data_IF_889479543728
#
_entry.id   IF_889479543728
#
_cell.length_a   1.000
_cell.length_b   1.000
_cell.length_c   1.000
_cell.angle_alpha   90.00
_cell.angle_beta   90.00
_cell.angle_gamma   90.00
#
_symmetry.space_group_name_H-M   'P 1'
#
loop_
_entity.id
_entity.type
_entity.pdbx_description
1 polymer ?
#
# COMPACT_ATOMS: atom_id res chain seq x y z
N UNK A 1 30.17 10.54 4.09
CA UNK A 1 29.02 11.14 4.85
C UNK A 1 28.35 11.65 3.07
N UNK A 2 27.80 11.19 2.28
CA UNK A 2 27.36 11.59 0.82
C UNK A 2 26.19 11.35 0.58
N UNK A 3 25.39 12.39 1.41
CA UNK A 3 24.01 13.53 0.63
C UNK A 3 23.95 12.97 -0.45
N UNK A 4 23.67 11.80 -1.19
CA UNK A 4 23.29 11.63 -2.49
C UNK A 4 21.90 12.29 -3.04
N UNK A 5 22.13 13.01 -3.48
CA UNK A 5 20.80 13.94 -4.01
C UNK A 5 19.59 13.16 -4.13
N UNK A 6 18.64 13.37 -3.91
CA UNK A 6 17.21 12.79 -3.62
C UNK A 6 16.70 13.71 -4.67
N UNK A 7 17.33 12.36 -6.08
CA UNK A 7 16.43 13.28 -7.65
C UNK A 7 15.01 12.95 -7.29
N UNK A 8 14.26 13.74 -7.06
CA UNK A 8 12.89 13.75 -7.09
C UNK A 8 12.26 13.83 -8.38
N UNK A 9 13.31 13.41 -9.62
CA UNK A 9 12.82 13.28 -11.37
C UNK A 9 12.57 11.81 -11.32
N UNK A 10 11.77 11.54 -10.71
CA UNK A 10 10.88 10.48 -10.82
C UNK A 10 9.62 10.37 -11.60
N UNK A 11 9.61 10.80 -12.74
CA UNK A 11 8.53 11.00 -13.67
C UNK A 11 6.92 10.14 -13.04
N UNK A 12 7.01 9.82 -12.59
CA UNK A 12 5.87 9.07 -12.23
C UNK A 12 5.33 9.48 -11.00
N UNK A 13 5.63 10.37 -10.16
CA UNK A 13 5.30 11.27 -9.22
C UNK A 13 4.65 12.88 -9.69
N UNK A 14 5.09 13.28 -10.55
CA UNK A 14 4.95 14.22 -11.20
C UNK A 14 3.71 14.47 -11.82
N UNK A 15 3.00 13.45 -13.01
CA UNK A 15 1.61 13.61 -13.07
C UNK A 15 0.57 13.23 -12.14
N UNK A 16 1.10 12.38 -11.00
CA UNK A 16 0.03 11.98 -9.99
C UNK A 16 -0.44 13.79 -9.03
N UNK A 17 1.03 14.64 -8.97
CA UNK A 17 0.61 15.70 -8.15
C UNK A 17 0.67 16.54 -9.37
N UNK A 18 0.81 16.63 -10.34
CA UNK A 18 -0.52 17.43 -12.14
C UNK A 18 -1.43 17.24 -11.92
N UNK A 19 -2.02 15.84 -12.17
CA UNK A 19 -3.09 15.44 -11.97
C UNK A 19 -4.31 15.76 -10.80
N UNK A 20 -3.69 15.98 -9.38
CA UNK A 20 -3.80 16.37 -8.43
C UNK A 20 -4.28 17.91 -8.77
N UNK A 21 -3.11 18.33 -8.96
CA UNK A 21 -2.99 19.93 -8.63
C UNK A 21 -4.78 20.42 -9.82
N UNK A 22 -4.62 19.84 -11.00
CA UNK A 22 -5.58 19.52 -12.29
C UNK A 22 -7.02 19.97 -11.68
N UNK A 23 -7.06 18.52 -10.75
CA UNK A 23 -8.67 18.06 -10.17
C UNK A 23 -8.84 19.06 -9.80
N UNK A 24 -8.07 19.39 -8.73
CA UNK A 24 -8.52 20.78 -7.65
C UNK A 24 -9.19 21.76 -8.36
N UNK A 25 -8.11 22.57 -8.69
CA UNK A 25 -8.49 23.69 -10.11
C UNK A 25 -9.57 23.59 -10.62
N UNK A 26 -9.77 22.60 -10.92
CA UNK A 26 -11.01 22.02 -11.91
C UNK A 26 -12.45 22.15 -11.35
N UNK A 27 -12.24 21.58 -10.15
CA UNK A 27 -13.41 21.55 -9.04
C UNK A 27 -13.56 22.94 -8.04
N UNK A 28 -12.59 23.71 -8.13
CA UNK A 28 -12.53 25.08 -7.64
C UNK A 28 -13.04 25.76 -8.63
N UNK A 29 -12.92 25.92 -9.75
CA UNK A 29 -13.74 26.55 -10.80
C UNK A 29 -14.97 26.38 -10.84
N UNK A 30 -15.46 25.29 -10.68
CA UNK A 30 -16.86 24.83 -11.21
C UNK A 30 -17.45 25.02 -9.82
N UNK A 31 -17.50 25.54 -8.69
CA UNK A 31 -17.96 25.47 -7.77
C UNK A 31 -17.98 27.17 -7.25
N UNK A 32 -17.22 27.97 -7.39
CA UNK A 32 -17.17 29.20 -7.75
C UNK A 32 -18.20 29.77 -8.89
N UNK A 33 -18.08 29.05 -9.94
CA UNK A 33 -19.15 29.24 -11.07
C UNK A 33 -21.10 29.01 -10.73
N UNK A 34 -21.06 28.10 -9.83
CA UNK A 34 -22.31 27.77 -8.93
C UNK A 34 -23.03 28.67 -8.01
N UNK A 35 -22.08 29.68 -7.65
CA UNK A 35 -22.02 30.26 -6.19
C UNK A 35 -23.33 31.59 -6.36
N UNK A 36 -22.32 31.84 -7.89
CA UNK A 36 -23.15 33.26 -8.77
C UNK A 36 -24.46 32.75 -9.23
N UNK A 37 -25.34 31.79 -9.17
CA UNK A 37 -26.13 31.64 -9.79
C UNK A 37 -27.64 31.00 -8.87
N UNK A 38 -27.22 31.21 -7.79
CA UNK A 38 -28.16 30.99 -6.41
C UNK A 38 -28.17 31.87 -5.52
N UNK A 39 -27.97 33.19 -5.91
CA UNK A 39 -28.05 33.99 -4.98
C UNK A 39 -29.18 35.23 -5.12
N UNK A 40 -30.29 34.61 -5.36
CA UNK A 40 -31.48 34.91 -5.92
C UNK A 40 -32.69 34.74 -5.28
N UNK A 41 -32.97 34.38 -4.07
CA UNK A 41 -34.30 34.36 -3.33
C UNK A 41 -33.71 33.94 -1.78
N UNK A 42 -33.71 35.36 -1.19
CA UNK A 42 -34.09 35.73 0.43
C UNK A 42 -35.82 35.65 0.81
N UNK A 43 -36.13 34.82 1.51
CA UNK A 43 -36.64 34.36 2.71
C UNK A 43 -35.92 33.86 4.21
N UNK A 44 -35.66 34.52 4.92
CA UNK A 44 -36.21 34.33 6.65
C UNK A 44 -35.87 33.12 7.41
N UNK A 45 -34.87 31.70 6.92
CA UNK A 45 -35.53 30.68 6.95
C UNK A 45 -33.70 30.12 7.64
N UNK A 46 -33.28 29.76 8.49
CA UNK A 46 -31.46 29.05 8.95
C UNK A 46 -31.16 28.77 7.74
N UNK A 47 -29.92 29.44 7.22
CA UNK A 47 -29.33 29.03 5.99
C UNK A 47 -28.62 27.96 6.19
N UNK A 48 -29.24 26.50 5.70
CA UNK A 48 -28.95 25.29 6.02
C UNK A 48 -27.32 25.19 4.79
N UNK A 49 -26.79 25.54 5.03
CA UNK A 49 -25.11 25.08 3.99
C UNK A 49 -25.49 23.99 3.86
N UNK A 50 -26.19 23.72 2.45
CA UNK A 50 -26.57 22.20 2.07
C UNK A 50 -24.88 22.09 1.15
N UNK A 51 -24.05 20.80 1.63
CA UNK A 51 -23.25 20.23 1.00
C UNK A 51 -23.36 20.01 -0.89
N UNK A 52 -22.62 21.44 -1.60
CA UNK A 52 -23.25 21.04 -2.91
C UNK A 52 -23.48 19.78 -3.56
N UNK A 53 -24.54 19.56 -4.55
CA UNK A 53 -24.10 17.63 -5.03
C UNK A 53 -23.57 17.39 -5.81
N UNK A 54 -22.71 18.61 -6.40
CA UNK A 54 -21.71 18.31 -6.51
C UNK A 54 -20.04 17.59 -6.03
N UNK A 55 -19.76 17.80 -4.81
CA UNK A 55 -18.99 17.18 -4.70
C UNK A 55 -19.26 16.25 -3.43
N UNK A 56 -20.64 15.52 -3.26
CA UNK A 56 -21.06 14.04 -3.23
C UNK A 56 -20.66 13.35 -4.31
N UNK A 57 -21.22 14.01 -5.47
CA UNK A 57 -20.67 12.91 -6.67
C UNK A 57 -19.25 12.91 -7.26
N UNK A 58 -18.37 13.65 -6.28
CA UNK A 58 -16.98 13.94 -7.06
C UNK A 58 -16.87 12.68 -5.64
N UNK A 59 -16.57 12.53 -4.53
CA UNK A 59 -16.52 12.17 -3.53
C UNK A 59 -16.66 10.08 -4.10
N UNK A 60 -18.37 10.22 -4.33
CA UNK A 60 -18.65 8.86 -4.97
C UNK A 60 -17.99 8.43 -6.12
N UNK A 61 -17.73 9.27 -7.11
CA UNK A 61 -17.15 9.05 -8.54
C UNK A 61 -15.79 8.66 -7.67
N UNK A 62 -14.54 9.40 -7.05
CA UNK A 62 -13.62 8.86 -6.64
C UNK A 62 -13.00 7.72 -5.64
N UNK A 63 -14.21 6.96 -4.64
CA UNK A 63 -14.69 5.91 -4.42
C UNK A 63 -14.69 4.56 -5.48
N UNK A 64 -15.78 4.94 -6.47
CA UNK A 64 -15.66 4.02 -7.54
C UNK A 64 -14.45 3.39 -8.40
N UNK A 65 -13.50 4.69 -8.49
CA UNK A 65 -12.70 4.55 -9.00
C UNK A 65 -11.38 3.70 -8.58
N UNK A 66 -11.19 4.47 -7.35
CA UNK A 66 -10.25 3.61 -6.52
C UNK A 66 -10.54 1.82 -5.91
N UNK A 67 -11.82 1.49 -5.83
CA UNK A 67 -12.44 0.34 -5.89
C UNK A 67 -12.06 -0.67 -6.88
N UNK A 68 -12.43 -0.05 -7.55
CA UNK A 68 -12.10 -0.77 -9.42
C UNK A 68 -10.87 -0.95 -9.45
N UNK A 69 -10.15 -0.13 -9.40
CA UNK A 69 -8.36 -0.26 -9.42
C UNK A 69 -7.75 -1.02 -8.34
N UNK A 70 -8.48 -1.10 -7.10
CA UNK A 70 -8.38 -1.71 -6.27
C UNK A 70 -8.82 -3.65 -6.31
N UNK A 71 -9.98 -3.77 -6.80
CA UNK A 71 -10.04 -4.75 -7.18
C UNK A 71 -9.08 -5.33 -8.89
N UNK A 72 -9.40 -4.68 -9.94
CA UNK A 72 -8.57 -5.03 -11.00
C UNK A 72 -7.01 -5.29 -10.84
N UNK A 73 -6.60 -5.13 -9.79
CA UNK A 73 -4.92 -5.05 -9.19
C UNK A 73 -5.45 -6.63 -8.34
N UNK A 74 -6.17 -6.66 -7.44
CA UNK A 74 -6.53 -7.83 -6.89
C UNK A 74 -6.09 -9.08 -7.67
N UNK A 75 -7.26 -8.70 -8.87
CA UNK A 75 -7.59 -10.07 -10.02
C UNK A 75 -6.04 -10.33 -10.70
N UNK A 76 -5.52 -9.31 -11.09
CA UNK A 76 -4.09 -9.56 -11.61
C UNK A 76 -3.09 -10.16 -10.65
N UNK A 77 -3.25 -9.69 -9.71
CA UNK A 77 -2.15 -10.22 -9.02
C UNK A 77 -2.53 -11.96 -8.25
N UNK A 78 -3.72 -12.13 -8.51
CA UNK A 78 -4.59 -13.90 -8.38
C UNK A 78 -4.15 -14.49 -9.72
N UNK A 79 -4.28 -13.74 -10.88
CA UNK A 79 -4.53 -14.36 -12.17
C UNK A 79 -2.85 -14.68 -12.59
N UNK A 80 -1.92 -13.30 -12.58
CA UNK A 80 -0.45 -14.02 -12.84
C UNK A 80 0.39 -14.19 -11.48
N UNK A 81 -0.19 -15.13 -10.25
CA UNK A 81 0.72 -15.54 -9.02
C UNK A 81 1.99 -16.47 -9.28
N UNK A 82 1.66 -17.16 -10.77
CA UNK A 82 2.59 -17.99 -11.04
C UNK A 82 3.96 -17.30 -11.98
N UNK A 83 3.72 -16.23 -12.21
CA UNK A 83 5.28 -15.58 -13.28
C UNK A 83 5.97 -15.33 -12.21
N UNK A 84 7.24 -15.46 -12.45
CA UNK A 84 8.55 -15.37 -11.63
C UNK A 84 8.30 -13.56 -11.21
N UNK A 85 8.08 -12.62 -12.25
CA UNK A 85 8.03 -11.26 -11.58
C UNK A 85 6.85 -10.87 -10.40
N UNK A 86 5.84 -11.70 -10.71
CA UNK A 86 4.55 -11.53 -9.09
C UNK A 86 5.11 -12.38 -7.87
N UNK A 87 6.14 -13.33 -8.74
CA UNK A 87 5.80 -14.57 -7.67
C UNK A 87 7.05 -14.23 -6.71
N UNK A 88 8.06 -13.39 -7.31
CA UNK A 88 9.45 -12.37 -6.43
C UNK A 88 8.82 -11.76 -5.15
N UNK A 89 6.98 -10.81 -5.47
CA UNK A 89 6.71 -9.66 -4.91
C UNK A 89 6.07 -10.45 -3.68
N UNK A 90 5.76 -11.58 -3.32
CA UNK A 90 5.48 -12.36 -2.42
C UNK A 90 3.73 -11.92 -2.85
N UNK A 91 3.01 -12.63 -3.34
CA UNK A 91 1.62 -12.84 -3.71
C UNK A 91 0.67 -12.53 -2.23
N UNK A 92 0.62 -13.17 -1.20
CA UNK A 92 -0.15 -13.16 -0.26
C UNK A 92 -0.08 -12.08 0.71
N UNK A 93 1.05 -11.12 0.42
CA UNK A 93 1.10 -9.63 1.04
C UNK A 93 0.17 -8.55 0.17
N UNK A 94 0.81 -8.86 -1.11
CA UNK A 94 0.37 -8.06 -2.04
C UNK A 94 -1.41 -8.18 -2.15
N UNK A 95 -2.27 -9.31 -1.84
CA UNK A 95 -3.26 -9.18 -2.21
C UNK A 95 -4.34 -8.71 -0.69
N UNK A 96 -3.25 -8.86 0.32
CA UNK A 96 -3.30 -8.21 1.57
C UNK A 96 -3.55 -6.69 1.27
N UNK A 97 -2.53 -6.22 0.79
CA UNK A 97 -2.68 -4.75 0.51
C UNK A 97 -3.70 -4.35 -0.35
N UNK A 98 -3.79 -4.82 -1.64
CA UNK A 98 -5.34 -4.66 -2.16
C UNK A 98 -6.36 -4.53 -1.57
N UNK A 99 -6.71 -5.64 -0.60
CA UNK A 99 -8.33 -5.65 0.26
C UNK A 99 -8.10 -4.68 0.97
N UNK A 100 -6.61 -4.41 1.72
CA UNK A 100 -6.90 -3.14 2.82
C UNK A 100 -7.35 -1.57 1.83
N UNK A 101 -6.43 -1.53 1.57
CA UNK A 101 -6.89 -0.40 -0.22
C UNK A 101 -8.24 -0.49 -0.31
N UNK A 102 -8.87 -1.76 -0.38
CA UNK A 102 -10.15 -1.78 -1.36
C UNK A 102 -11.36 -1.38 -0.17
N UNK A 103 -10.92 -1.42 0.95
CA UNK A 103 -11.56 -1.22 1.94
C UNK A 103 -11.59 0.38 2.24
N UNK A 104 -10.41 0.92 2.53
CA UNK A 104 -9.91 2.11 2.53
C UNK A 104 -10.78 3.48 1.49
N UNK A 105 -10.59 2.98 0.54
CA UNK A 105 -12.02 3.89 -0.99
C UNK A 105 -12.50 3.53 -0.55
N UNK A 106 -13.45 2.03 -0.31
CA UNK A 106 -14.57 2.13 -0.18
C UNK A 106 -15.23 3.35 1.05
N UNK A 107 -14.35 3.41 1.75
CA UNK A 107 -15.40 4.93 2.58
C UNK A 107 -15.92 5.36 1.94
N UNK A 108 -15.11 6.06 0.48
CA UNK A 108 -15.86 7.21 -0.04
C UNK A 108 -17.17 6.95 -0.58
N UNK A 109 -17.47 5.99 -0.53
CA UNK A 109 -18.51 5.52 -1.01
C UNK A 109 -20.00 5.76 -0.24
N UNK A 110 -19.63 5.75 1.02
CA UNK A 110 -20.10 5.67 2.45
C UNK A 110 -20.33 7.41 2.76
N UNK A 111 -19.76 8.65 2.26
CA UNK A 111 -19.21 9.77 2.73
C UNK A 111 -20.29 10.55 2.66
N UNK A 112 -21.59 10.61 2.08
CA UNK A 112 -22.45 11.32 2.41
C UNK A 112 -23.70 10.26 2.39
N UNK A 113 -23.76 9.82 3.37
CA UNK A 113 -25.33 9.17 4.14
C UNK A 113 -26.16 9.86 3.31
N UNK A 114 -26.69 11.17 3.20
CA UNK A 114 -27.99 11.28 2.74
C UNK A 114 -27.97 11.03 1.23
N UNK A 115 -26.84 10.80 0.17
CA UNK A 115 -27.54 10.54 -1.10
C UNK A 115 -27.09 9.32 -1.27
N UNK A 116 -27.07 8.58 -0.36
CA UNK A 116 -27.11 7.01 -0.07
C UNK A 116 -28.41 6.58 -0.16
N UNK A 117 -28.86 7.09 1.36
CA UNK A 117 -30.09 6.81 1.29
C UNK A 117 -31.23 7.63 0.27
N UNK A 118 -30.84 8.94 -0.20
CA UNK A 118 -31.61 9.41 -0.89
C UNK A 118 -32.49 8.52 -2.48
N UNK A 119 -31.10 8.14 -2.75
CA UNK A 119 -31.00 7.20 -3.81
C UNK A 119 -31.85 5.35 -3.79
N UNK A 120 -32.32 5.49 -2.57
CA UNK A 120 -33.04 4.85 -2.38
C UNK A 120 -32.09 3.59 -2.76
N UNK A 121 -30.98 2.94 -2.45
CA UNK A 121 -30.24 1.63 -2.17
C UNK A 121 -30.37 1.08 -0.93
N UNK A 122 -30.81 2.08 -0.04
CA UNK A 122 -30.53 1.30 1.52
C UNK A 122 -31.74 1.86 2.32
N UNK A 123 -32.95 1.43 1.41
CA UNK A 123 -33.92 2.10 2.13
C UNK A 123 -34.63 2.16 3.51
N UNK A 124 -33.41 1.44 4.28
CA UNK A 124 -33.76 1.00 5.80
C UNK A 124 -32.64 1.41 6.81
N UNK A 125 -31.86 1.72 6.51
CA UNK A 125 -30.58 1.91 7.05
C UNK A 125 -30.41 3.73 7.51
N UNK A 126 -29.91 3.36 9.15
CA UNK A 126 -29.67 4.40 10.20
C UNK A 126 -28.53 4.74 9.73
N UNK A 127 -28.87 6.64 10.02
CA UNK A 127 -27.81 7.37 9.28
C UNK A 127 -26.24 7.32 10.34
N UNK A 128 -26.41 6.81 11.46
CA UNK A 128 -25.54 6.22 12.38
C UNK A 128 -24.51 4.54 12.10
N UNK A 129 -25.60 4.13 11.41
CA UNK A 129 -25.10 2.80 10.84
C UNK A 129 -24.15 3.14 10.03
N UNK A 130 -24.22 4.02 9.11
CA UNK A 130 -23.55 4.59 7.70
C UNK A 130 -21.91 5.13 8.81
N UNK A 131 -22.01 6.36 9.80
CA UNK A 131 -20.89 6.50 10.28
C UNK A 131 -20.00 5.35 11.11
N UNK A 132 -20.97 4.29 11.35
CA UNK A 132 -20.10 3.11 12.11
C UNK A 132 -19.64 2.30 11.00
N UNK A 133 -20.27 2.27 9.80
CA UNK A 133 -19.15 1.66 8.33
C UNK A 133 -18.29 2.20 8.18
N UNK A 134 -18.31 3.14 8.27
CA UNK A 134 -17.09 4.57 7.54
C UNK A 134 -15.81 4.52 8.23
N UNK A 135 -15.92 4.28 9.94
CA UNK A 135 -15.11 4.31 10.65
C UNK A 135 -14.19 3.21 10.43
N UNK A 136 -15.08 1.93 10.30
CA UNK A 136 -14.51 0.38 10.47
C UNK A 136 -13.87 0.30 9.00
N UNK A 137 -14.14 0.84 7.87
CA UNK A 137 -13.65 0.62 7.02
C UNK A 137 -12.09 1.56 6.72
N UNK A 138 -12.02 2.61 7.05
CA UNK A 138 -10.98 3.25 6.96
C UNK A 138 -9.66 2.36 7.79
N UNK A 139 -10.30 2.56 9.56
CA UNK A 139 -9.38 2.20 10.27
C UNK A 139 -8.94 0.26 9.85
N UNK A 140 -9.77 -0.18 9.68
CA UNK A 140 -8.78 -1.89 9.80
C UNK A 140 -8.41 -1.51 8.54
N UNK A 141 -9.03 -0.88 7.59
CA UNK A 141 -7.89 -1.09 5.64
C UNK A 141 -6.85 -0.03 6.28
N UNK A 142 -6.40 0.60 7.09
CA UNK A 142 -5.11 1.16 7.20
C UNK A 142 -4.96 0.22 8.09
N UNK A 143 -5.30 -0.44 8.95
CA UNK A 143 -4.21 -1.37 9.73
C UNK A 143 -3.73 -2.19 8.77
N UNK A 144 -4.59 -3.08 8.02
CA UNK A 144 -4.14 -4.23 7.14
C UNK A 144 -2.98 -3.56 6.46
N UNK A 145 -3.48 -2.65 5.31
CA UNK A 145 -2.26 -1.98 4.75
C UNK A 145 -1.35 -2.32 5.45
N UNK A 146 -0.87 -1.16 6.68
CA UNK A 146 0.57 -0.99 6.95
C UNK A 146 1.06 -2.40 7.47
N UNK A 147 0.18 -2.75 8.13
CA UNK A 147 0.61 -3.96 8.16
C UNK A 147 1.42 -5.13 7.64
N UNK A 148 0.74 -5.04 6.54
CA UNK A 148 1.09 -5.90 5.33
C UNK A 148 2.41 -5.56 4.68
N UNK A 149 2.81 -3.92 4.45
CA UNK A 149 3.87 -3.91 4.39
C UNK A 149 4.75 -3.79 5.31
N UNK A 150 4.60 -3.95 6.81
CA UNK A 150 5.68 -4.21 7.59
C UNK A 150 6.08 -5.36 7.53
N UNK A 151 5.50 -6.40 7.59
CA UNK A 151 5.65 -8.14 7.62
C UNK A 151 6.25 -7.83 6.38
N UNK A 152 5.84 -8.00 4.87
CA UNK A 152 6.78 -7.80 4.04
C UNK A 152 8.12 -7.31 3.98
N UNK A 153 8.16 -6.26 4.67
CA UNK A 153 9.73 -5.88 5.12
C UNK A 153 10.38 -6.54 6.15
N UNK A 154 9.80 -7.33 7.13
CA UNK A 154 10.49 -8.00 7.81
C UNK A 154 10.57 -9.07 7.33
N UNK A 155 10.15 -10.12 6.46
CA UNK A 155 10.31 -11.11 5.82
C UNK A 155 11.38 -10.91 5.28
N UNK A 156 11.30 -9.82 4.32
CA UNK A 156 13.12 -9.58 3.61
C UNK A 156 13.91 -9.11 4.25
N UNK A 157 14.31 -8.79 5.35
CA UNK A 157 15.08 -8.53 6.32
C UNK A 157 15.50 -9.79 7.26
N UNK A 158 14.53 -10.36 7.42
CA UNK A 158 15.06 -11.76 7.99
C UNK A 158 15.29 -12.34 6.55
N UNK A 159 15.28 -13.03 5.56
CA UNK A 159 15.70 -13.68 4.45
C UNK A 159 17.50 -12.99 4.07
N UNK A 160 17.79 -11.93 4.59
CA UNK A 160 18.72 -11.50 3.90
C UNK A 160 19.76 -11.71 5.54
N UNK A 161 19.15 -11.49 6.17
CA UNK A 161 20.15 -11.62 7.65
C UNK A 161 20.66 -12.95 8.27
N UNK A 162 20.07 -14.34 7.27
CA UNK A 162 19.87 -15.88 7.53
C UNK A 162 21.02 -16.40 6.18
N UNK A 163 21.53 -17.24 6.42
CA UNK A 163 22.33 -17.92 5.30
C UNK A 163 21.77 -18.31 4.74
N UNK A 164 22.04 -18.54 3.37
CA UNK A 164 21.93 -19.71 2.02
C UNK A 164 21.66 -20.84 2.70
N UNK A 165 19.77 -20.88 2.35
CA UNK A 165 19.30 -22.40 2.95
C UNK A 165 18.01 -22.41 3.81
N UNK A 166 17.76 -21.28 3.95
CA UNK A 166 16.74 -21.57 5.59
C UNK A 166 15.33 -21.05 4.72
N UNK A 167 14.34 -21.82 4.81
CA UNK A 167 13.06 -21.69 4.24
C UNK A 167 12.53 -20.41 5.36
N UNK A 168 11.91 -19.90 4.81
CA UNK A 168 11.56 -18.63 6.07
C UNK A 168 9.89 -18.51 5.79
N UNK A 169 9.20 -19.42 6.44
CA UNK A 169 8.01 -19.54 5.86
C UNK A 169 6.63 -18.45 6.52
N UNK A 170 6.17 -17.82 5.96
CA UNK A 170 4.85 -16.92 5.72
C UNK A 170 4.33 -16.29 7.77
N UNK A 171 3.86 -18.41 8.38
CA UNK A 171 3.17 -18.16 9.38
C UNK A 171 4.46 -17.80 10.59
N UNK A 172 5.38 -17.68 10.42
CA UNK A 172 6.49 -16.99 11.36
C UNK A 172 6.55 -15.33 11.22
N UNK A 173 6.12 -14.74 10.38
CA UNK A 173 6.09 -13.41 10.43
C UNK A 173 4.59 -12.73 10.69
N UNK A 174 3.64 -13.34 10.50
CA UNK A 174 2.31 -12.87 10.83
C UNK A 174 1.72 -12.87 12.19
N UNK A 175 2.28 -13.23 13.21
CA UNK A 175 1.83 -13.08 14.35
C UNK A 175 1.57 -11.68 14.86
N UNK A 176 2.49 -10.85 14.89
CA UNK A 176 2.44 -9.44 14.85
C UNK A 176 1.15 -8.97 14.14
N UNK A 177 0.87 -8.77 12.93
CA UNK A 177 -0.26 -8.51 12.33
C UNK A 177 -1.65 -9.23 12.36
N UNK A 178 -1.69 -10.37 13.09
CA UNK A 178 -2.56 -10.89 13.23
C UNK A 178 -2.67 -10.20 15.18
N UNK A 179 -1.86 -9.90 15.84
CA UNK A 179 -2.30 -9.27 16.92
C UNK A 179 -2.91 -8.15 16.93
N UNK A 180 -2.34 -7.01 16.14
CA UNK A 180 -2.21 -5.83 16.24
C UNK A 180 -3.75 -5.46 15.43
N UNK A 181 -4.22 -6.56 14.74
CA UNK A 181 -5.38 -6.73 13.89
C UNK A 181 -7.07 -6.60 14.57
N UNK A 182 -6.31 -8.04 15.13
CA UNK A 182 -7.17 -8.35 16.72
C UNK A 182 -7.65 -7.56 17.79
N UNK A 183 -6.56 -6.73 18.11
CA UNK A 183 -6.42 -5.54 18.90
C UNK A 183 -7.49 -4.04 18.70
N UNK A 184 -7.03 -3.80 17.11
CA UNK A 184 -7.86 -2.69 16.66
C UNK A 184 -9.55 -3.21 16.21
N UNK A 185 -9.52 -4.31 15.76
CA UNK A 185 -10.81 -4.97 16.46
C UNK A 185 -11.54 -4.69 17.26
N UNK A 186 -11.22 -5.52 18.22
CA UNK A 186 -11.57 -5.14 20.18
C UNK A 186 -11.78 -3.41 20.16
N UNK A 187 -10.52 -2.84 20.01
CA UNK A 187 -10.80 -1.75 20.17
C UNK A 187 -11.99 -0.67 19.68
N UNK A 188 -12.34 -1.29 18.38
CA UNK A 188 -13.32 -0.34 17.40
C UNK A 188 -15.11 -0.67 17.34
N UNK A 189 -14.73 -2.37 18.19
CA UNK A 189 -16.38 -3.17 18.66
C UNK A 189 -16.43 -2.24 20.35
N UNK A 190 -15.08 -2.16 20.90
CA UNK A 190 -15.65 -1.33 22.33
C UNK A 190 -16.48 -0.37 21.94
N UNK A 191 -16.05 0.61 21.18
CA UNK A 191 -16.22 2.02 20.89
C UNK A 191 -17.52 2.17 20.11
N UNK A 192 -17.95 0.95 19.22
CA UNK A 192 -18.98 1.03 18.55
C UNK A 192 -20.29 0.67 19.45
N UNK A 193 -19.56 -0.10 20.64
CA UNK A 193 -20.50 -0.82 21.80
C UNK A 193 -21.25 0.22 22.80
N UNK A 194 -19.90 1.01 23.60
CA UNK A 194 -19.95 1.91 24.70
C UNK A 194 -20.02 3.49 24.50
N UNK A 195 -19.93 3.62 23.26
CA UNK A 195 -20.00 5.34 22.83
C UNK A 195 -20.34 5.42 20.99
N UNK A 196 -20.92 4.85 20.58
CA UNK A 196 -21.27 4.59 18.77
C UNK A 196 -21.18 6.00 18.56
N UNK A 197 -20.38 6.34 17.22
CA UNK A 197 -20.13 7.03 16.64
C UNK A 197 -21.57 7.69 16.14
N UNK A 198 -21.90 9.04 16.10
CA UNK A 198 -23.25 9.63 15.75
C UNK A 198 -23.26 10.58 15.04
N UNK A 199 -24.51 10.66 14.03
CA UNK A 199 -24.99 11.29 12.70
C UNK A 199 -25.34 12.76 13.51
N UNK A 200 -24.97 14.25 13.12
CA UNK A 200 -25.38 15.53 13.86
C UNK A 200 -25.47 16.34 12.88
N UNK A 201 -26.72 17.02 12.83
CA UNK A 201 -27.70 17.99 12.46
C UNK A 201 -27.17 19.25 12.23
N UNK A 202 -26.63 19.80 13.63
CA UNK A 202 -26.44 21.05 13.76
C UNK A 202 -25.26 21.64 14.50
N UNK A 203 -24.08 21.68 13.68
CA UNK A 203 -23.00 22.32 14.39
C UNK A 203 -22.83 23.46 13.60
N UNK A 204 -22.43 24.70 14.20
CA UNK A 204 -21.82 26.06 14.22
C UNK A 204 -20.63 25.79 13.42
N UNK A 205 -20.16 26.33 12.31
CA UNK A 205 -18.83 26.13 11.44
C UNK A 205 -17.60 26.86 12.31
N UNK A 206 -18.42 27.91 13.20
CA UNK A 206 -17.41 28.51 13.95
C UNK A 206 -17.77 28.42 15.60
N UNK A 207 -17.30 27.44 16.37
CA UNK A 207 -17.36 27.13 17.31
C UNK A 207 -17.80 28.40 18.82
N UNK A 208 -16.77 29.73 17.92
CA UNK A 208 -16.54 30.71 19.19
C UNK A 208 -17.41 32.00 18.55
N UNK A 209 -18.15 31.90 17.65
CA UNK A 209 -18.41 33.42 16.69
C UNK A 209 -19.98 32.96 16.82
N UNK A 210 -20.65 33.94 17.76
CA UNK A 210 -22.34 33.48 17.95
C UNK A 210 -23.05 33.96 17.20
N UNK A 211 -22.87 34.59 16.24
CA UNK A 211 -23.43 34.82 15.14
C UNK A 211 -23.30 33.99 13.96
N UNK A 212 -22.97 32.64 13.38
CA UNK A 212 -22.91 31.77 12.92
C UNK A 212 -23.75 30.86 12.81
N UNK A 213 -24.59 31.01 11.97
CA UNK A 213 -25.75 29.96 11.89
C UNK A 213 -25.60 29.21 10.23
N UNK A 214 -24.47 28.58 10.16
CA UNK A 214 -24.00 27.85 8.93
C UNK A 214 -23.35 26.48 9.65
N UNK A 215 -24.41 25.79 9.41
CA UNK A 215 -24.79 24.37 9.74
C UNK A 215 -24.17 23.32 8.84
N UNK A 216 -23.71 22.53 9.07
CA UNK A 216 -22.76 21.25 8.66
C UNK A 216 -22.91 20.17 9.25
N UNK A 217 -23.59 19.25 8.07
CA UNK A 217 -23.56 17.98 8.68
C UNK A 217 -22.54 17.14 8.79
N UNK A 218 -22.59 16.33 9.72
CA UNK A 218 -21.06 15.82 9.81
C UNK A 218 -21.22 14.56 10.58
N UNK A 219 -20.55 13.63 10.28
CA UNK A 219 -20.60 12.26 11.44
C UNK A 219 -19.02 12.57 12.19
N UNK A 220 -19.63 12.62 13.65
CA UNK A 220 -18.53 12.70 14.99
C UNK A 220 -18.19 11.47 15.19
N UNK A 221 -16.67 11.04 15.09
CA UNK A 221 -15.78 9.98 15.45
C UNK A 221 -16.43 10.04 16.95
N UNK A 222 -16.31 11.17 17.38
CA UNK A 222 -16.42 11.31 18.68
C UNK A 222 -17.12 12.83 19.60
N UNK A 223 -17.41 12.56 20.73
CA UNK A 223 -17.78 13.81 21.27
C UNK A 223 -16.94 13.98 22.36
N UNK A 224 -16.45 15.65 22.19
CA UNK A 224 -15.24 16.33 23.14
C UNK A 224 -16.10 16.11 24.60
N UNK A 225 -17.09 16.08 24.60
CA UNK A 225 -17.52 16.19 26.19
C UNK A 225 -17.88 14.46 26.92
N UNK A 226 -17.72 13.74 26.17
CA UNK A 226 -17.26 12.62 26.74
C UNK A 226 -16.14 11.59 26.10
N UNK A 227 -15.25 11.83 27.64
CA UNK A 227 -14.51 11.30 27.80
C UNK A 227 -14.06 10.04 27.76
N UNK A 228 -14.75 8.94 27.79
CA UNK A 228 -14.66 7.69 27.15
C UNK A 228 -14.53 7.71 25.54
N UNK A 229 -15.60 8.23 25.25
CA UNK A 229 -15.00 8.14 23.20
C UNK A 229 -14.10 8.99 22.83
N UNK A 230 -13.64 9.77 23.45
CA UNK A 230 -12.28 10.62 23.57
C UNK A 230 -10.93 9.56 23.77
N UNK A 231 -11.11 8.98 24.70
CA UNK A 231 -9.34 7.82 25.31
C UNK A 231 -10.31 6.81 23.71
N UNK A 232 -10.62 6.37 23.65
CA UNK A 232 -10.75 5.42 22.55
C UNK A 232 -10.77 5.84 21.19
N UNK A 233 -11.13 6.44 20.60
CA UNK A 233 -10.40 7.41 19.61
C UNK A 233 -8.39 7.78 19.34
N UNK A 234 -8.14 8.10 20.53
CA UNK A 234 -7.05 8.50 20.92
C UNK A 234 -6.53 6.83 20.68
N UNK A 235 -6.92 6.41 22.22
CA UNK A 235 -5.83 4.51 21.31
C UNK A 235 -5.83 4.41 20.03
N UNK A 236 -7.54 4.43 19.47
CA UNK A 236 -7.04 3.35 18.08
C UNK A 236 -6.37 4.53 17.08
N UNK A 237 -6.10 5.93 17.18
CA UNK A 237 -5.36 6.63 16.41
C UNK A 237 -3.79 6.25 16.51
N UNK A 238 -3.50 5.92 18.20
CA UNK A 238 -2.40 5.90 18.86
C UNK A 238 -1.76 4.44 18.24
N UNK A 239 -2.82 3.61 17.77
CA UNK A 239 -2.18 2.03 16.96
C UNK A 239 -2.29 2.62 16.06
N UNK A 240 -2.77 2.88 15.18
CA UNK A 240 -2.19 3.44 13.49
C UNK A 240 -0.88 3.84 13.50
N UNK A 241 -1.12 5.07 14.36
CA UNK A 241 0.37 5.79 14.52
C UNK A 241 1.75 4.71 14.16
N UNK A 242 1.61 4.04 15.42
CA UNK A 242 2.39 3.37 16.08
C UNK A 242 2.84 2.50 14.79
N UNK A 243 2.17 1.95 14.12
CA UNK A 243 1.88 0.75 12.82
C UNK A 243 2.64 1.59 11.59
N UNK A 244 2.34 2.66 11.54
CA UNK A 244 2.74 4.00 10.30
C UNK A 244 4.26 4.03 10.51
N UNK A 245 4.70 4.16 11.91
CA UNK A 245 6.46 4.79 12.40
C UNK A 245 7.09 3.50 12.68
N UNK A 246 6.00 2.04 12.71
CA UNK A 246 7.34 0.92 12.81
C UNK A 246 7.60 0.67 11.37
N UNK A 247 6.33 0.47 10.22
CA UNK A 247 6.53 0.28 8.98
C UNK A 247 7.66 1.84 8.32
N UNK A 248 7.52 2.92 8.55
CA UNK A 248 8.24 3.82 7.91
C UNK A 248 10.17 3.18 8.57
N UNK A 249 10.16 3.23 9.95
CA UNK A 249 11.24 2.72 10.58
C UNK A 249 11.90 1.51 10.03
N UNK A 250 11.04 0.31 9.03
CA UNK A 250 11.43 -0.78 8.81
C UNK A 250 11.94 -0.31 7.48
N UNK A 251 10.89 0.22 6.74
CA UNK A 251 11.33 0.43 5.13
C UNK A 251 12.43 1.47 5.16
N UNK A 252 12.72 2.46 6.11
CA UNK A 252 14.27 2.91 6.06
C UNK A 252 15.00 1.76 6.21
N UNK A 253 15.50 1.54 7.16
CA UNK A 253 16.19 0.07 7.69
C UNK A 253 16.40 -0.84 6.34
N UNK A 254 15.56 -1.22 5.64
CA UNK A 254 15.31 -2.35 4.08
C UNK A 254 16.17 -1.39 2.77
N UNK A 255 16.05 -0.51 3.05
CA UNK A 255 16.07 1.14 1.61
C UNK A 255 17.43 0.49 0.94
N UNK A 256 18.27 -0.35 1.60
CA UNK A 256 19.79 -0.72 1.19
C UNK A 256 19.77 -1.99 0.28
N UNK A 257 18.51 -2.98 0.49
CA UNK A 257 18.52 -4.26 -0.15
C UNK A 257 18.60 -3.94 -0.98
N UNK A 258 19.09 -5.12 -2.22
CA UNK A 258 18.86 -4.89 -4.01
C UNK A 258 17.21 -4.75 -4.23
N UNK A 259 16.52 -3.77 -5.05
CA UNK A 259 15.50 -4.01 -5.48
C UNK A 259 15.21 -5.29 -6.40
N UNK A 260 16.43 -5.95 -7.20
CA UNK A 260 15.59 -6.69 -7.58
C UNK A 260 15.33 -8.58 -6.96
N UNK A 261 15.49 -7.99 -5.90
CA UNK A 261 15.45 -9.41 -4.37
C UNK A 261 13.63 -8.76 -3.54
N UNK A 262 13.66 -7.11 -3.58
CA UNK A 262 12.73 -6.74 -2.99
C UNK A 262 12.36 -5.61 -3.03
N UNK A 263 11.27 -5.40 -3.39
CA UNK A 263 10.30 -4.25 -3.39
C UNK A 263 10.44 -2.69 -2.43
N UNK A 264 11.29 -3.18 -1.28
CA UNK A 264 11.53 -2.35 -0.57
C UNK A 264 11.83 -0.59 -0.74
N UNK A 265 12.20 -0.13 -1.64
CA UNK A 265 12.40 0.82 -2.18
C UNK A 265 10.96 1.93 -2.28
N UNK A 266 10.11 0.91 -2.94
CA UNK A 266 9.12 1.52 -4.02
C UNK A 266 7.71 1.97 -2.42
N UNK A 267 8.01 0.39 -1.80
CA UNK A 267 6.98 0.58 -0.32
C UNK A 267 7.50 2.02 0.43
N UNK A 268 8.78 1.97 0.54
CA UNK A 268 9.75 3.37 1.51
C UNK A 268 8.92 4.44 0.54
N UNK A 269 9.01 4.60 -0.86
CA UNK A 269 8.24 6.11 -0.95
C UNK A 269 6.90 5.72 -1.15
N UNK A 270 6.12 4.66 -1.36
CA UNK A 270 4.40 4.48 -0.59
C UNK A 270 4.42 5.16 0.53
N UNK A 271 5.21 4.69 1.37
CA UNK A 271 4.44 5.08 3.05
C UNK A 271 5.13 6.41 3.25
N UNK A 272 5.93 7.02 2.80
CA UNK A 272 6.69 8.32 2.52
C UNK A 272 5.54 9.34 1.90
N UNK A 273 4.92 8.87 1.14
CA UNK A 273 4.18 9.66 0.19
C UNK A 273 2.55 9.63 0.92
N UNK A 274 2.53 8.53 1.77
CA UNK A 274 0.98 8.27 2.64
C UNK A 274 1.31 9.41 3.80
N UNK A 275 2.32 9.39 4.30
CA UNK A 275 2.62 10.51 5.79
C UNK A 275 2.48 11.65 5.76
N UNK A 276 3.06 11.98 4.40
CA UNK A 276 3.17 13.48 3.96
C UNK A 276 1.31 13.46 3.68
N UNK A 277 0.46 12.56 3.32
CA UNK A 277 -1.05 13.41 2.97
C UNK A 277 -1.61 12.90 4.67
N UNK A 278 -1.16 12.10 4.97
CA UNK A 278 -1.70 11.69 6.76
C UNK A 278 -1.81 12.74 7.86
N UNK A 279 -0.39 13.66 7.52
CA UNK A 279 -0.55 14.95 8.53
C UNK A 279 -1.51 16.22 7.88
N UNK A 280 -1.34 16.24 7.01
CA UNK A 280 -2.66 17.46 6.85
C UNK A 280 -4.12 16.95 7.09
N UNK A 281 -3.96 16.13 6.71
CA UNK A 281 -5.68 14.89 7.09
C UNK A 281 -5.94 15.14 8.64
N UNK A 282 -4.98 15.17 9.03
CA UNK A 282 -4.96 14.86 11.04
C UNK A 282 -5.35 16.31 11.43
N UNK A 283 -4.54 17.24 10.35
CA UNK A 283 -4.72 18.55 11.09
C UNK A 283 -6.52 19.29 10.90
N UNK A 284 -6.66 18.90 9.54
CA UNK A 284 -7.69 19.23 8.75
C UNK A 284 -9.29 18.65 9.58
N UNK A 285 -9.04 17.09 10.10
CA UNK A 285 -10.11 16.13 10.53
C UNK A 285 -10.24 16.70 12.49
N UNK A 286 -9.39 17.25 13.05
CA UNK A 286 -9.42 17.57 14.46
C UNK A 286 -9.30 19.56 14.65
N UNK A 287 -10.06 20.14 13.37
CA UNK A 287 -10.13 21.27 13.19
C UNK A 287 -9.31 22.31 13.63
N UNK A 288 -8.03 21.75 13.41
CA UNK A 288 -6.75 22.73 13.80
C UNK A 288 -6.51 24.37 12.44
N UNK A 289 -7.42 24.18 11.23
CA UNK A 289 -7.90 25.46 10.25
C UNK A 289 -9.24 25.44 11.12
N UNK A 290 -9.37 27.00 11.89
CA UNK A 290 -10.63 27.19 12.46
C UNK A 290 -11.40 27.98 11.29
N UNK A 291 -10.43 28.55 10.30
CA UNK A 291 -11.26 29.58 8.98
C UNK A 291 -11.28 28.74 7.62
N UNK A 292 -11.01 27.64 7.67
CA UNK A 292 -11.29 26.32 6.44
C UNK A 292 -13.02 26.24 5.51
N UNK A 293 -13.47 26.57 4.34
CA UNK A 293 -14.35 26.69 3.84
C UNK A 293 -14.65 25.00 4.08
N UNK A 294 -16.17 24.49 4.42
CA UNK A 294 -16.55 23.60 4.65
C UNK A 294 -16.32 22.20 3.80
N UNK A 295 -16.44 23.24 2.16
CA UNK A 295 -16.04 22.15 0.98
C UNK A 295 -15.01 21.94 0.99
N UNK A 296 -13.96 22.71 1.09
CA UNK A 296 -12.52 22.44 1.61
C UNK A 296 -12.29 21.03 2.08
N UNK A 297 -13.18 21.08 3.30
CA UNK A 297 -13.07 19.73 4.59
C UNK A 297 -13.64 18.78 4.08
N UNK A 298 -14.48 19.02 3.49
CA UNK A 298 -15.44 18.14 2.45
C UNK A 298 -14.34 17.13 1.54
N UNK A 299 -14.18 18.46 0.78
CA UNK A 299 -13.04 17.57 -0.21
C UNK A 299 -11.73 16.35 0.03
N UNK A 300 -11.22 17.20 1.24
CA UNK A 300 -10.02 16.68 2.00
C UNK A 300 -10.25 15.12 2.52
N UNK A 301 -11.30 15.27 3.05
CA UNK A 301 -11.64 13.56 3.38
C UNK A 301 -11.82 12.97 2.42
N UNK A 302 -12.42 13.34 1.32
CA UNK A 302 -12.66 12.62 0.24
C UNK A 302 -11.49 11.95 -0.49
N UNK A 303 -10.78 13.32 -0.83
CA UNK A 303 -9.22 12.92 -0.77
C UNK A 303 -8.45 12.07 -0.49
N UNK A 304 -8.14 12.01 0.71
CA UNK A 304 -7.80 11.17 1.67
C UNK A 304 -7.41 9.91 1.31
N UNK A 305 -8.58 9.23 1.40
CA UNK A 305 -8.81 7.44 1.41
C UNK A 305 -8.35 7.02 -0.08
N UNK A 306 -9.34 8.06 -1.38
CA UNK A 306 -8.74 8.00 -2.33
C UNK A 306 -7.05 7.94 -2.71
N UNK A 307 -6.11 8.85 -2.66
CA UNK A 307 -4.88 8.97 -2.16
C UNK A 307 -4.11 7.68 -1.92
N UNK A 308 -4.42 7.43 -0.35
CA UNK A 308 -4.56 6.19 -0.02
C UNK A 308 -4.13 4.85 -0.57
N UNK A 309 -5.57 4.59 -1.11
CA UNK A 309 -5.97 3.38 -1.82
C UNK A 309 -5.13 3.38 -3.20
N UNK A 310 -4.99 4.57 -4.28
CA UNK A 310 -4.22 4.47 -5.25
C UNK A 310 -3.14 4.47 -5.34
N UNK A 311 -1.99 5.28 -3.85
CA UNK A 311 -0.25 5.32 -3.87
C UNK A 311 -0.32 3.22 -3.76
N UNK A 312 -1.20 2.91 -2.46
CA UNK A 312 -0.98 1.64 -1.80
C UNK A 312 -0.48 0.11 -3.23
N UNK A 313 -1.45 0.45 -4.30
CA UNK A 313 -1.76 -0.46 -5.17
C UNK A 313 -0.67 0.15 -6.26
N UNK A 314 -1.15 1.61 -6.75
CA UNK A 314 0.09 2.19 -7.96
C UNK A 314 1.10 1.65 -7.91
N UNK A 315 1.79 2.08 -6.69
CA UNK A 315 3.53 2.08 -6.60
C UNK A 315 3.90 0.71 -7.12
N UNK A 316 3.19 0.06 -6.26
CA UNK A 316 3.98 -1.99 -6.22
C UNK A 316 3.14 -2.86 -7.21
N UNK A 317 2.23 -2.13 -7.69
CA UNK A 317 1.51 -3.01 -8.89
C UNK A 317 1.52 -3.17 -9.91
N UNK A 318 1.53 -1.74 -10.32
CA UNK A 318 1.63 -0.91 -11.94
C UNK A 318 2.82 -0.85 -12.50
N UNK A 319 4.03 -0.99 -11.85
CA UNK A 319 5.12 -1.24 -12.43
C UNK A 319 5.58 -3.17 -12.72
N UNK A 320 4.95 -3.76 -12.11
CA UNK A 320 4.56 -5.38 -12.54
C UNK A 320 3.66 -5.29 -13.42
N UNK A 321 2.45 -4.75 -13.54
CA UNK A 321 1.29 -5.09 -14.79
C UNK A 321 2.43 -4.58 -15.99
N UNK A 322 3.14 -3.58 -16.04
CA UNK A 322 4.59 -2.84 -17.19
C UNK A 322 5.00 -3.74 -17.53
N UNK A 323 5.95 -4.49 -16.62
CA UNK A 323 7.09 -5.53 -16.75
C UNK A 323 6.08 -6.59 -17.44
N UNK A 324 5.35 -7.31 -17.18
CA UNK A 324 4.05 -8.34 -18.03
C UNK A 324 4.17 -7.94 -19.14
N UNK A 325 3.54 -6.93 -19.37
CA UNK A 325 2.92 -6.51 -20.52
C UNK A 325 4.20 -6.31 -21.92
N UNK A 326 5.15 -5.63 -21.01
CA UNK A 326 6.46 -5.30 -21.85
C UNK A 326 7.17 -6.50 -22.09
N UNK A 327 7.39 -8.04 -21.40
CA UNK A 327 8.02 -9.11 -21.60
C UNK A 327 6.66 -9.69 -22.62
N UNK A 328 5.15 -9.20 -23.04
CA UNK A 328 4.60 -10.28 -24.12
C UNK A 328 4.54 -9.15 -25.25
N UNK A 329 5.07 -8.44 -25.42
CA UNK A 329 4.92 -7.38 -26.45
C UNK A 329 6.60 -8.15 -27.07
N UNK A 330 7.49 -7.72 -26.58
CA UNK A 330 8.94 -7.69 -27.08
C UNK A 330 9.30 -9.37 -26.54
N UNK A 331 9.08 -9.97 -26.12
CA UNK A 331 9.60 -11.67 -25.67
C UNK A 331 10.64 -11.44 -24.75
N UNK A 332 11.08 -10.29 -24.68
CA UNK A 332 12.41 -10.07 -23.51
C UNK A 332 11.74 -9.23 -22.18
N UNK A 333 12.60 -9.57 -21.28
CA UNK A 333 12.47 -8.08 -20.17
C UNK A 333 13.22 -7.26 -19.93
N UNK A 334 12.67 -6.20 -19.96
CA UNK A 334 13.92 -4.76 -19.76
C UNK A 334 15.13 -5.03 -19.43
N UNK A 335 15.92 -4.49 -19.95
CA UNK A 335 17.35 -4.39 -19.68
C UNK A 335 17.58 -4.37 -17.99
N UNK A 336 16.97 -3.51 -17.04
CA UNK A 336 16.54 -2.66 -15.83
C UNK A 336 16.29 -3.75 -15.06
N UNK A 337 15.10 -4.50 -15.90
CA UNK A 337 14.86 -5.81 -14.60
C UNK A 337 15.43 -7.27 -14.97
N UNK A 338 16.62 -7.12 -14.92
CA UNK A 338 17.41 -8.38 -15.22
C UNK A 338 17.10 -9.27 -13.88
N UNK A 339 16.73 -10.62 -13.79
CA UNK A 339 16.54 -11.33 -13.11
C UNK A 339 17.75 -11.60 -12.34
N UNK A 340 17.91 -11.95 -11.25
CA UNK A 340 19.33 -12.80 -10.67
C UNK A 340 19.20 -14.61 -11.18
N UNK A 341 19.80 -14.40 -12.28
CA UNK A 341 19.67 -15.52 -12.76
C UNK A 341 20.29 -15.49 -13.78
N UNK A 342 22.16 -14.78 -13.97
CA UNK A 342 22.70 -14.88 -14.69
C UNK A 342 23.05 -16.29 -15.65
N UNK A 343 21.86 -16.13 -16.31
CA UNK A 343 23.02 -17.40 -17.75
C UNK A 343 23.94 -16.58 -18.28
N UNK A 344 24.54 -16.59 -17.91
CA UNK A 344 26.25 -16.71 -18.39
C UNK A 344 26.44 -17.30 -19.41
N UNK A 345 25.55 -16.09 -20.84
CA UNK A 345 25.60 -16.61 -22.36
C UNK A 345 27.15 -16.50 -22.59
N UNK A 346 28.03 -18.40 -22.62
CA UNK A 346 29.30 -18.34 -22.78
C UNK A 346 29.41 -17.90 -24.46
N UNK A 347 29.07 -17.27 -25.18
CA UNK A 347 29.62 -17.45 -26.56
C UNK A 347 30.72 -17.99 -26.34
N UNK A 348 30.83 -19.37 -26.89
CA UNK A 348 32.16 -20.42 -27.36
C UNK A 348 32.23 -19.71 -28.27
N UNK A 349 33.43 -18.82 -28.43
CA UNK A 349 33.46 -17.75 -29.80
C UNK A 349 34.33 -18.80 -30.76
N UNK A 350 34.11 -19.86 -30.78
CA UNK A 350 34.75 -21.31 -31.93
C UNK A 350 34.85 -20.69 -32.74
N UNK A 351 36.36 -20.11 -33.24
CA UNK A 351 37.02 -19.59 -34.30
C UNK A 351 38.03 -18.81 -34.09
N UNK A 352 38.83 -19.21 -33.47
CA UNK A 352 40.43 -19.09 -34.09
C UNK A 352 40.89 -20.83 -34.48
N UNK A 353 40.74 -21.15 -35.08
CA UNK A 353 41.74 -22.37 -36.26
C UNK A 353 41.69 -22.31 -37.77
N UNK A 354 42.92 -21.58 -38.07
CA UNK A 354 42.68 -21.96 -39.64
C UNK A 354 43.62 -23.38 -39.97
N UNK A 355 42.63 -23.46 -41.17
CA UNK A 355 43.22 -24.68 -41.65
C UNK A 355 42.53 -24.54 -42.99
N UNK A 356 43.58 -24.86 -43.77
CA UNK A 356 43.15 -24.88 -45.42
C UNK A 356 42.91 -26.16 -45.53
N UNK A 357 42.63 -26.11 -46.98
CA UNK A 357 42.43 -27.29 -47.76
C UNK A 357 41.80 -28.89 -47.63
N UNK A 358 40.99 -28.84 -48.90
CA UNK A 358 40.32 -30.16 -49.80
C UNK A 358 39.36 -31.10 -48.97
N UNK A 359 38.21 -31.27 -49.82
CA UNK A 359 37.24 -32.06 -50.07
C UNK A 359 37.71 -33.71 -50.31
N UNK A 360 37.39 -34.25 -49.27
CA UNK A 360 37.41 -35.90 -49.54
C UNK A 360 35.51 -36.91 -49.05
N UNK A 361 35.16 -37.15 -50.07
CA UNK A 361 33.30 -38.01 -50.07
C UNK A 361 33.96 -39.09 -49.23
N UNK A 362 33.55 -39.39 -48.47
CA UNK A 362 32.83 -41.06 -48.18
C UNK A 362 31.56 -41.23 -48.16
N UNK A 363 30.72 -42.46 -48.21
CA UNK A 363 29.47 -42.85 -47.58
C UNK A 363 29.57 -43.58 -46.84
N UNK A 364 28.73 -43.80 -45.96
CA UNK A 364 28.22 -45.32 -45.77
C UNK A 364 28.25 -46.36 -44.68
N UNK A 365 26.98 -46.77 -43.33
CA UNK A 365 27.05 -47.76 -43.32
C UNK A 365 27.58 -47.97 -42.01
N UNK A 366 27.08 -48.35 -40.75
CA UNK A 366 26.48 -49.16 -39.95
C UNK A 366 27.25 -50.28 -39.29
N UNK A 367 27.53 -50.56 -38.22
CA UNK A 367 27.51 -51.69 -36.90
C UNK A 367 27.86 -51.39 -35.90
N UNK A 368 26.66 -51.89 -35.04
CA UNK A 368 26.79 -52.82 -33.85
C UNK A 368 27.93 -53.65 -33.77
N UNK A 369 28.04 -53.47 -32.72
CA UNK A 369 28.31 -54.97 -31.45
C UNK A 369 29.01 -54.59 -30.05
N UNK A 370 28.67 -55.21 -28.99
CA UNK A 370 28.82 -54.92 -27.62
C UNK A 370 30.18 -55.46 -27.46
N UNK A 371 30.99 -55.03 -26.73
CA UNK A 371 31.84 -56.27 -25.52
C UNK A 371 32.51 -54.86 -24.31
N UNK A 372 32.64 -55.06 -23.14
CA UNK A 372 32.84 -55.95 -22.31
C UNK A 372 34.63 -55.60 -21.68
N UNK A 373 34.23 -55.61 -20.14
CA UNK A 373 35.35 -55.61 -19.44
C UNK A 373 36.95 -55.30 -19.53
N UNK A 374 37.16 -54.68 -18.38
CA UNK A 374 38.67 -54.81 -17.60
C UNK A 374 38.30 -53.21 -16.82
N UNK A 375 38.37 -53.46 -15.36
CA UNK A 375 39.50 -53.48 -14.28
C UNK A 375 40.26 -52.26 -14.03
N UNK A 376 40.05 -51.42 -13.85
CA UNK A 376 40.88 -51.01 -12.54
C UNK A 376 40.47 -50.91 -11.56
N UNK A 377 41.91 -50.82 -10.49
CA UNK A 377 42.15 -51.16 -9.41
C UNK A 377 42.05 -49.52 -8.02
N UNK A 378 41.19 -49.62 -7.12
CA UNK A 378 41.69 -49.18 -5.87
C UNK A 378 42.55 -47.89 -5.54
N UNK A 379 42.68 -46.95 -4.48
CA UNK A 379 42.30 -47.71 -3.51
C UNK A 379 41.08 -46.18 -1.97
N UNK A 380 40.65 -46.05 -1.13
CA UNK A 380 40.45 -45.44 -0.13
C UNK A 380 41.63 -45.39 0.79
N UNK A 381 41.96 -43.98 1.38
CA UNK A 381 42.39 -43.83 2.52
C UNK A 381 41.71 -42.43 3.14
N UNK A 382 41.99 -41.47 4.35
CA UNK A 382 41.50 -42.38 5.24
C UNK A 382 40.75 -40.83 6.25
N UNK A 383 39.80 -41.02 7.00
CA UNK A 383 39.27 -40.43 8.37
C UNK A 383 40.62 -40.01 9.20
N UNK A 384 40.60 -38.76 9.64
CA UNK A 384 41.34 -37.95 10.56
C UNK A 384 40.70 -37.64 11.61
N UNK A 385 40.15 -37.43 12.74
CA UNK A 385 39.79 -37.05 14.05
C UNK A 385 41.49 -36.41 14.52
N UNK A 386 40.66 -35.66 15.62
CA UNK A 386 41.70 -34.47 16.52
C UNK A 386 41.75 -33.05 15.72
N UNK A 387 41.59 -32.25 16.91
CA UNK A 387 41.85 -32.34 18.44
C UNK A 387 40.91 -30.91 18.99
N UNK A 388 40.91 -31.43 20.21
CA UNK A 388 40.40 -30.36 21.14
C UNK A 388 41.22 -29.04 21.44
N UNK A 389 40.66 -28.10 21.36
CA UNK A 389 41.11 -26.69 21.78
C UNK A 389 40.44 -26.34 22.58
N UNK A 390 40.83 -26.20 24.11
CA UNK A 390 40.48 -25.88 25.82
C UNK A 390 40.20 -24.60 25.67
N UNK A 391 39.73 -23.16 26.85
CA UNK A 391 40.18 -22.30 27.27
C UNK A 391 39.09 -21.45 27.18
N UNK A 392 38.10 -20.64 27.64
CA UNK A 392 38.24 -19.97 28.97
C UNK A 392 38.41 -18.64 28.61
N UNK A 393 37.20 -17.60 29.34
CA UNK A 393 37.36 -16.36 30.28
C UNK A 393 37.58 -15.16 29.97
N UNK A 394 36.64 -14.18 29.43
CA UNK A 394 36.35 -13.22 30.14
C UNK A 394 35.69 -12.36 29.88
N UNK A 395 34.51 -12.13 30.67
CA UNK A 395 34.37 -11.02 32.07
C UNK A 395 34.90 -9.71 32.15
N UNK A 396 33.72 -8.71 32.06
CA UNK A 396 33.61 -7.75 32.50
C UNK A 396 33.00 -6.77 31.12
N UNK A 397 32.92 -5.70 31.29
CA UNK A 397 31.79 -5.21 32.23
C UNK A 397 31.88 -3.66 32.17
N UNK A 398 30.69 -2.88 32.12
CA UNK A 398 30.26 -1.59 32.35
C UNK A 398 30.34 -0.76 30.71
N UNK A 399 30.07 0.19 29.85
CA UNK A 399 28.66 1.25 31.21
C UNK A 399 27.60 1.04 30.53
#
# INVERSE_FOLDING_TARGET
MELYSFSLSNYALWPFLAFFFSLLIAVSAQDVSRRYLEEGEEEGEQVRVTISSGLTITSMVLGLISSLLCILALIFVISFRKRTIVALGQPPFLCLICIGSLMVGSKNLFESPKAVVRMGTLINMNLDTLCIIRLWLLDVGLIIVYMSFFCKLWRTEKVCQFRKNQIIHVSHVIGPFVFILLLQIGLLTAMTILAPPFWTWKVPMKPHDSSNTDVVEKCYQYQFSNRMNMAFNIATLAVVIICQAITIWMSYKTRKIREDISDSRRIFQTVVFQILICFPYTLVVNGAFTNADVTFVFLYEAMYPFLMSVSSVGFLIFPKIHCILYQRKFGQLPSYARTIGGGVHVSITSSSLPTNSTPITRNATSNKIAESRNNDQTPQVPVRDASATNKSILKEGMA
#
